data_IF_744969543758
#
_entry.id   IF_744969543758
#
_cell.length_a   1.000
_cell.length_b   1.000
_cell.length_c   1.000
_cell.angle_alpha   90.00
_cell.angle_beta   90.00
_cell.angle_gamma   90.00
#
_symmetry.space_group_name_H-M   'P 1'
#
loop_
_entity.id
_entity.type
_entity.pdbx_description
1 polymer ?
#
# COMPACT_ATOMS: atom_id res chain seq x y z
N UNK A 1 17.24 33.96 -8.44
CA UNK A 1 18.75 33.02 -8.32
C UNK A 1 18.45 32.28 -7.84
N UNK A 2 17.54 31.89 -6.16
CA UNK A 2 17.76 32.25 -5.02
C UNK A 2 17.02 30.05 -5.10
N UNK A 3 15.42 30.66 -5.52
CA UNK A 3 14.86 29.51 -5.95
C UNK A 3 15.10 28.33 -6.90
N UNK A 4 15.42 28.52 -7.95
CA UNK A 4 15.87 27.37 -8.82
C UNK A 4 17.18 26.53 -8.22
N UNK A 5 17.97 27.37 -8.16
CA UNK A 5 19.19 27.13 -7.49
C UNK A 5 18.62 25.79 -5.85
N UNK A 6 17.78 26.00 -5.38
CA UNK A 6 17.11 25.47 -3.69
C UNK A 6 16.18 24.49 -4.65
N UNK A 7 15.79 24.32 -5.93
CA UNK A 7 15.17 23.24 -6.49
C UNK A 7 16.15 22.57 -6.77
N UNK A 8 17.09 22.56 -7.44
CA UNK A 8 17.96 21.95 -8.17
C UNK A 8 19.01 21.14 -6.73
N UNK A 9 19.13 21.92 -5.95
CA UNK A 9 19.84 21.34 -4.46
C UNK A 9 18.93 20.11 -4.04
N UNK A 10 17.74 20.37 -3.81
CA UNK A 10 16.48 19.41 -3.41
C UNK A 10 16.25 18.59 -4.25
N UNK A 11 16.19 18.70 -5.59
CA UNK A 11 16.01 17.34 -6.63
C UNK A 11 17.38 16.20 -6.64
N UNK A 12 18.63 17.18 -6.16
CA UNK A 12 19.94 16.46 -6.03
C UNK A 12 19.67 15.60 -5.46
N UNK A 13 19.18 16.30 -3.57
CA UNK A 13 19.32 15.41 -2.71
C UNK A 13 18.27 14.28 -2.51
N UNK A 14 17.34 14.29 -3.47
CA UNK A 14 16.01 13.52 -3.70
C UNK A 14 16.40 12.34 -5.02
N UNK A 15 17.55 12.63 -5.46
CA UNK A 15 17.84 11.84 -6.69
C UNK A 15 17.95 10.26 -6.74
N UNK A 16 18.54 9.76 -5.10
CA UNK A 16 18.19 8.37 -5.18
C UNK A 16 17.06 8.05 -5.23
N UNK A 17 16.44 8.72 -4.81
CA UNK A 17 14.76 8.39 -4.19
C UNK A 17 13.84 8.19 -5.41
N UNK A 18 14.39 9.27 -6.58
CA UNK A 18 13.54 9.15 -7.73
C UNK A 18 14.21 8.23 -8.98
N UNK A 19 15.74 7.80 -8.49
CA UNK A 19 16.10 6.35 -9.25
C UNK A 19 15.41 5.40 -8.89
N UNK A 20 15.82 5.35 -7.49
CA UNK A 20 14.64 4.30 -6.76
C UNK A 20 13.28 4.20 -7.33
N UNK A 21 12.21 4.59 -7.41
CA UNK A 21 11.18 4.24 -7.88
C UNK A 21 11.01 4.52 -9.78
N UNK A 22 11.73 4.54 -10.36
CA UNK A 22 11.84 4.15 -11.32
C UNK A 22 12.42 2.81 -11.93
N UNK A 23 13.64 2.32 -11.21
CA UNK A 23 13.77 1.04 -10.85
C UNK A 23 12.85 0.06 -10.22
N UNK A 24 12.41 0.14 -9.37
CA UNK A 24 11.14 -0.37 -8.79
C UNK A 24 10.03 -0.17 -10.21
N UNK A 25 9.44 0.79 -10.48
CA UNK A 25 8.47 0.75 -11.77
C UNK A 25 9.12 -0.54 -12.83
N UNK A 26 10.22 0.15 -13.42
CA UNK A 26 10.94 -1.18 -14.36
C UNK A 26 10.78 -2.55 -13.26
N UNK A 27 11.26 -3.19 -12.40
CA UNK A 27 11.02 -4.31 -12.03
C UNK A 27 9.79 -4.92 -11.86
N UNK A 28 9.02 -3.86 -11.40
CA UNK A 28 7.44 -4.48 -11.68
C UNK A 28 6.44 -4.81 -13.22
N UNK A 29 7.66 -4.14 -14.03
CA UNK A 29 7.05 -4.31 -15.30
C UNK A 29 7.68 -5.40 -16.14
N UNK A 30 8.84 -5.66 -15.15
CA UNK A 30 9.19 -6.71 -15.58
C UNK A 30 8.76 -8.27 -15.43
N UNK A 31 8.30 -8.24 -13.92
CA UNK A 31 7.42 -9.04 -13.67
C UNK A 31 6.36 -9.51 -13.85
N UNK A 32 5.49 -8.41 -14.29
CA UNK A 32 4.34 -8.03 -15.24
C UNK A 32 4.33 -9.06 -16.15
N UNK A 33 5.59 -8.30 -17.09
CA UNK A 33 5.52 -9.17 -18.41
C UNK A 33 5.98 -10.43 -18.38
N UNK A 34 6.73 -11.17 -17.39
CA UNK A 34 6.92 -12.81 -17.67
C UNK A 34 6.15 -13.11 -16.83
N UNK A 35 4.76 -12.97 -17.01
CA UNK A 35 3.85 -14.02 -16.28
C UNK A 35 3.87 -13.82 -15.02
N UNK A 36 4.81 -13.35 -13.85
CA UNK A 36 4.77 -13.40 -12.80
C UNK A 36 3.32 -13.21 -11.88
N UNK A 37 3.01 -12.01 -12.43
CA UNK A 37 1.41 -11.45 -11.65
C UNK A 37 0.41 -12.63 -12.17
N UNK A 38 0.52 -12.96 -13.31
CA UNK A 38 -0.69 -13.91 -13.61
C UNK A 38 -0.56 -15.00 -12.74
N UNK A 39 0.54 -15.79 -12.80
CA UNK A 39 0.82 -17.10 -12.87
C UNK A 39 0.67 -17.04 -10.72
N UNK A 40 1.13 -15.81 -9.87
CA UNK A 40 0.28 -15.88 -8.43
C UNK A 40 -1.08 -15.83 -8.43
N UNK A 41 -1.72 -14.54 -9.43
CA UNK A 41 -3.23 -14.84 -9.38
C UNK A 41 -3.73 -15.83 -9.85
N UNK A 42 -3.44 -17.04 -10.53
CA UNK A 42 -4.09 -17.92 -10.81
C UNK A 42 -4.12 -19.25 -9.76
N UNK A 43 -3.05 -18.85 -8.92
CA UNK A 43 -2.15 -19.68 -7.62
C UNK A 43 -3.46 -19.47 -6.57
N UNK A 44 -2.86 -18.05 -6.44
CA UNK A 44 -3.99 -17.60 -5.12
C UNK A 44 -5.45 -17.87 -5.30
N UNK A 45 -6.45 -17.66 -6.73
CA UNK A 45 -7.22 -17.70 -6.81
C UNK A 45 -7.47 -19.19 -7.38
N UNK A 46 -6.96 -20.15 -6.68
CA UNK A 46 -7.09 -21.42 -6.29
C UNK A 46 -7.22 -21.66 -5.05
N UNK A 47 -6.89 -20.90 -3.94
CA UNK A 47 -7.39 -20.84 -2.72
C UNK A 47 -8.52 -19.75 -2.13
N UNK A 48 -8.10 -18.60 -2.97
CA UNK A 48 -8.95 -17.29 -2.73
C UNK A 48 -10.36 -17.58 -2.95
N UNK A 49 -11.27 -18.13 -2.33
CA UNK A 49 -12.90 -18.49 -3.44
C UNK A 49 -13.69 -17.79 -2.64
N UNK A 50 -13.62 -16.23 -2.14
CA UNK A 50 -14.89 -15.32 -1.92
C UNK A 50 -13.93 -13.79 -1.82
N UNK A 51 -14.94 -13.08 -2.09
CA UNK A 51 -14.46 -11.74 -2.35
C UNK A 51 -14.18 -11.00 -1.15
N UNK A 52 -14.55 -11.96 0.03
CA UNK A 52 -14.31 -11.37 1.41
C UNK A 52 -12.75 -11.26 2.13
N UNK A 53 -12.41 -13.47 1.17
CA UNK A 53 -10.83 -13.77 1.79
C UNK A 53 -10.25 -13.25 0.35
N UNK A 54 -10.35 -12.90 -0.67
CA UNK A 54 -9.39 -11.61 -1.15
C UNK A 54 -8.99 -10.62 -1.37
N UNK A 55 -10.13 -9.81 -0.69
CA UNK A 55 -10.04 -8.70 0.21
C UNK A 55 -8.95 -8.55 1.75
N UNK A 56 -9.50 -9.34 2.52
CA UNK A 56 -8.57 -9.61 3.63
C UNK A 56 -6.87 -9.87 3.00
N UNK A 57 -6.76 -11.06 2.20
CA UNK A 57 -5.39 -11.38 1.48
C UNK A 57 -4.63 -9.98 0.63
N UNK A 58 -5.51 -9.16 0.93
CA UNK A 58 -5.15 -8.02 0.01
C UNK A 58 -4.24 -6.92 1.23
N UNK A 59 -5.61 -6.57 2.27
CA UNK A 59 -5.24 -6.16 3.42
C UNK A 59 -3.93 -6.86 4.04
N UNK A 60 -3.89 -8.40 4.27
CA UNK A 60 -2.93 -8.82 4.87
C UNK A 60 -1.61 -8.94 4.21
N UNK A 61 -1.49 -8.94 3.02
CA UNK A 61 -0.42 -8.40 2.39
C UNK A 61 -0.19 -6.99 2.56
N UNK A 62 -0.40 -6.42 2.36
CA UNK A 62 -0.45 -5.18 2.44
C UNK A 62 0.38 -4.53 4.02
N UNK A 63 -0.42 -4.93 4.72
CA UNK A 63 0.78 -4.90 6.18
C UNK A 63 1.61 -5.70 6.42
N UNK A 64 2.29 -6.79 5.32
CA UNK A 64 3.24 -7.70 5.50
C UNK A 64 4.58 -6.85 4.92
N UNK A 65 3.89 -6.21 3.14
CA UNK A 65 5.01 -5.34 2.69
C UNK A 65 4.86 -3.81 3.19
N UNK A 66 5.93 -3.80 4.53
CA UNK A 66 5.91 -2.80 5.33
C UNK A 66 7.42 -1.92 5.20
N UNK A 67 7.93 -2.04 4.44
CA UNK A 67 9.40 -2.03 4.04
C UNK A 67 9.30 0.02 3.27
N UNK A 68 8.56 -0.24 2.13
CA UNK A 68 8.45 0.96 1.39
C UNK A 68 6.37 0.97 0.81
N UNK A 69 6.12 2.19 0.95
CA UNK A 69 4.89 2.55 0.74
C UNK A 69 4.40 2.22 -0.82
N UNK A 70 5.17 3.32 -1.42
CA UNK A 70 5.80 2.98 -2.95
C UNK A 70 5.51 1.53 -3.55
N UNK A 71 6.57 0.49 -2.74
CA UNK A 71 6.61 -0.23 -2.83
C UNK A 71 5.60 -1.88 -3.08
N UNK A 72 5.38 -1.45 -1.37
CA UNK A 72 3.53 -2.01 -1.42
C UNK A 72 2.65 -1.23 -2.40
N UNK A 73 2.35 -0.12 -1.98
CA UNK A 73 1.33 0.03 -3.81
C UNK A 73 1.75 -0.55 -4.72
N UNK A 74 2.61 -0.68 -5.67
CA UNK A 74 2.94 -1.28 -6.76
C UNK A 74 3.00 -2.78 -6.77
N UNK A 75 3.49 -3.24 -5.37
CA UNK A 75 3.68 -5.01 -5.57
C UNK A 75 2.27 -5.34 -5.37
N UNK A 76 1.49 -4.77 -4.12
CA UNK A 76 0.16 -5.62 -3.77
C UNK A 76 -0.60 -4.81 -4.99
N UNK A 77 -0.93 -4.23 -5.38
CA UNK A 77 -1.87 -3.70 -6.77
C UNK A 77 -1.64 -4.97 -7.91
N UNK A 78 -0.34 -5.49 -8.65
CA UNK A 78 -0.03 -6.14 -9.64
C UNK A 78 -0.73 -7.40 -9.23
N UNK A 79 -0.14 -7.67 -7.83
CA UNK A 79 -0.29 -9.23 -7.38
C UNK A 79 -1.78 -9.14 -7.18
N UNK A 80 -2.26 -8.70 -6.41
CA UNK A 80 -4.12 -8.85 -5.93
C UNK A 80 -4.87 -8.85 -7.01
N UNK A 81 -4.92 -7.92 -8.30
CA UNK A 81 -5.74 -7.15 -9.06
C UNK A 81 -6.11 -8.86 -10.02
N UNK A 82 -5.57 -9.22 -10.25
CA UNK A 82 -6.41 -10.39 -10.77
C UNK A 82 -6.93 -11.32 -9.76
N UNK A 83 -7.05 -11.62 -8.88
CA UNK A 83 -7.54 -11.96 -7.52
C UNK A 83 -8.35 -11.66 -7.33
N UNK A 84 -8.53 -10.37 -6.93
CA UNK A 84 -9.65 -9.01 -6.86
C UNK A 84 -10.23 -9.36 -7.99
N UNK A 85 -10.17 -9.37 -9.34
CA UNK A 85 -10.61 -9.56 -10.63
C UNK A 85 -11.96 -10.57 -10.90
N UNK A 86 -10.84 -11.80 -10.24
CA UNK A 86 -11.67 -13.06 -10.48
C UNK A 86 -12.97 -12.99 -9.38
N UNK A 87 -12.91 -12.36 -7.72
CA UNK A 87 -13.73 -12.83 -6.90
C UNK A 87 -14.19 -11.16 -7.00
N UNK A 88 -14.66 -10.49 -8.30
CA UNK A 88 -15.15 -9.57 -8.95
C UNK A 88 -15.69 -8.70 -7.40
N UNK A 89 -14.35 -8.22 -6.29
CA UNK A 89 -13.98 -7.29 -5.87
C UNK A 89 -13.80 -5.44 -7.08
N UNK A 90 -14.33 -4.98 -6.58
CA UNK A 90 -14.46 -3.64 -7.61
C UNK A 90 -12.50 -3.62 -7.73
N UNK A 91 -12.25 -2.62 -8.56
CA UNK A 91 -10.94 -1.82 -8.52
C UNK A 91 -10.83 -0.97 -7.74
N UNK A 92 -11.71 0.15 -7.75
CA UNK A 92 -12.07 1.07 -6.12
C UNK A 92 -11.67 0.45 -5.04
N UNK A 93 -12.25 -0.66 -4.79
CA UNK A 93 -12.15 -1.06 -3.22
C UNK A 93 -10.67 -1.42 -3.31
N UNK A 94 -10.22 -1.94 -4.44
CA UNK A 94 -8.81 -2.80 -4.25
C UNK A 94 -8.06 -1.19 -3.96
N UNK A 95 -8.02 -0.72 -4.68
CA UNK A 95 -7.25 0.61 -4.75
C UNK A 95 -7.41 1.13 -3.44
N UNK A 96 -8.17 1.44 -2.51
CA UNK A 96 -8.50 2.03 -1.33
C UNK A 96 -8.13 0.76 -0.38
N UNK A 97 -8.12 -0.44 -0.10
CA UNK A 97 -6.99 -1.23 0.57
C UNK A 97 -5.86 -1.38 0.39
N UNK A 98 -5.20 -0.75 -0.78
CA UNK A 98 -4.17 -0.76 -0.97
C UNK A 98 -3.32 0.45 -0.27
N UNK A 99 -4.44 1.55 -0.70
CA UNK A 99 -3.96 2.86 0.06
C UNK A 99 -3.81 2.93 1.35
N UNK A 100 -5.23 2.29 2.12
CA UNK A 100 -5.21 2.61 3.14
C UNK A 100 -4.27 1.49 4.40
N UNK A 101 -3.57 1.13 3.87
CA UNK A 101 -2.81 0.04 4.52
C UNK A 101 -1.51 0.30 3.95
N UNK A 102 -1.05 0.73 2.57
CA UNK A 102 0.66 0.47 2.40
C UNK A 102 1.63 2.23 3.68
N UNK A 103 0.81 3.50 3.22
CA UNK A 103 1.83 4.44 4.30
C UNK A 103 1.23 3.64 6.01
N UNK A 104 -0.59 3.57 6.44
CA UNK A 104 -0.18 3.52 7.41
C UNK A 104 0.90 2.60 8.21
N UNK A 105 0.55 1.55 7.57
CA UNK A 105 1.75 0.40 7.67
C UNK A 105 3.32 0.66 8.03
N UNK A 106 3.67 1.25 6.76
CA UNK A 106 5.14 1.92 6.49
C UNK A 106 5.33 2.90 8.28
N UNK A 107 4.61 3.74 8.06
CA UNK A 107 4.65 4.80 9.28
C UNK A 107 4.51 4.46 10.38
N UNK A 108 4.07 2.73 10.86
CA UNK A 108 4.33 2.31 12.49
C UNK A 108 5.40 1.26 12.26
N UNK A 109 5.69 0.83 11.22
CA UNK A 109 6.71 0.15 11.30
C UNK A 109 8.22 0.37 11.73
N UNK A 110 8.74 -0.16 12.65
CA UNK A 110 10.29 0.75 12.99
C UNK A 110 11.37 0.32 11.88
N UNK A 111 11.04 -0.14 10.94
CA UNK A 111 12.01 -0.75 9.99
C UNK A 111 11.40 -0.44 8.61
N UNK A 112 11.47 0.99 8.06
CA UNK A 112 10.52 1.40 6.82
C UNK A 112 11.59 2.44 6.67
N UNK A 113 11.07 2.91 5.31
CA UNK A 113 11.54 3.96 4.74
C UNK A 113 10.97 5.50 5.15
N UNK A 114 10.45 5.05 5.93
CA UNK A 114 9.16 6.37 6.79
C UNK A 114 10.15 6.53 7.93
N UNK A 115 10.30 5.29 8.66
CA UNK A 115 10.71 5.50 10.14
C UNK A 115 12.48 6.01 10.14
N UNK A 116 12.90 5.96 8.97
CA UNK A 116 14.49 5.95 8.77
C UNK A 116 14.59 7.72 8.20
N UNK A 117 13.30 7.82 7.67
CA UNK A 117 13.11 9.61 6.94
C UNK A 117 12.70 10.31 8.79
N UNK A 118 11.77 9.97 9.16
CA UNK A 118 11.17 10.83 11.07
C UNK A 118 12.41 10.59 11.57
N UNK A 119 13.40 9.42 11.44
CA UNK A 119 14.85 9.60 12.85
C UNK A 119 15.64 10.43 12.39
N UNK A 120 15.68 10.63 11.10
CA UNK A 120 16.95 11.58 10.57
C UNK A 120 16.97 12.89 11.10
N UNK A 121 15.25 13.48 10.77
CA UNK A 121 14.97 14.54 11.26
C UNK A 121 14.91 14.60 12.85
N UNK A 122 14.91 13.96 13.45
CA UNK A 122 14.98 13.89 15.26
C UNK A 122 16.21 14.66 16.02
N UNK A 123 16.36 16.10 16.41
CA UNK A 123 17.68 16.55 17.07
C UNK A 123 18.18 15.29 18.34
N UNK A 124 19.69 15.11 17.83
CA UNK A 124 20.57 14.36 18.82
C UNK A 124 20.70 15.56 20.09
N UNK A 125 19.91 15.89 20.77
CA UNK A 125 20.44 16.70 22.30
C UNK A 125 20.74 15.93 22.85
N UNK A 126 20.37 14.61 23.11
CA UNK A 126 21.57 13.86 24.03
C UNK A 126 20.45 12.98 24.77
N UNK A 127 19.07 13.59 24.71
CA UNK A 127 18.09 13.19 26.14
C UNK A 127 17.30 11.62 25.48
N UNK A 128 17.28 11.36 23.82
CA UNK A 128 16.46 10.38 23.47
C UNK A 128 17.04 9.99 22.37
N UNK A 129 17.29 8.21 21.78
CA UNK A 129 17.42 8.58 20.01
C UNK A 129 16.38 8.84 19.38
N UNK A 130 16.73 9.08 18.08
CA UNK A 130 15.32 9.20 17.06
C UNK A 130 14.66 7.97 17.31
N UNK A 131 15.29 6.60 17.04
CA UNK A 131 14.62 5.74 16.97
C UNK A 131 13.34 5.54 18.30
N UNK A 132 14.12 5.52 20.13
CA UNK A 132 13.45 5.45 20.54
C UNK A 132 11.79 6.85 21.00
N UNK A 133 12.51 7.67 20.02
CA UNK A 133 11.34 8.71 19.81
C UNK A 133 10.51 8.08 18.78
N UNK A 134 10.69 7.55 17.62
CA UNK A 134 10.43 6.84 16.90
C UNK A 134 9.56 5.83 17.54
N UNK A 135 9.95 5.30 17.95
CA UNK A 135 8.96 3.80 19.14
C UNK A 135 7.91 4.53 19.88
N UNK A 136 7.66 5.49 20.67
CA UNK A 136 7.30 6.35 21.50
C UNK A 136 6.09 6.69 20.94
N UNK A 137 6.17 7.56 19.66
CA UNK A 137 5.36 7.47 18.72
C UNK A 137 3.94 7.19 17.95
N UNK A 138 4.43 6.04 17.83
CA UNK A 138 3.93 4.75 17.17
C UNK A 138 2.20 4.76 18.16
N UNK A 139 2.49 4.65 19.00
CA UNK A 139 0.77 4.29 20.18
C UNK A 139 -0.04 5.90 19.60
N UNK A 140 0.88 6.64 19.49
CA UNK A 140 0.16 8.42 18.82
C UNK A 140 -0.33 8.42 17.55
N UNK A 141 0.30 7.48 17.29
CA UNK A 141 -0.17 7.70 15.69
C UNK A 141 -1.72 6.64 15.32
N UNK A 142 -2.95 7.65 16.11
CA UNK A 142 -3.95 7.20 15.83
C UNK A 142 -4.71 7.26 14.25
N UNK A 143 -4.19 8.04 13.26
CA UNK A 143 -4.69 7.50 11.81
C UNK A 143 -4.38 6.08 11.32
N UNK A 144 -2.93 5.94 11.52
CA UNK A 144 -2.49 4.90 11.12
C UNK A 144 -3.03 3.21 11.67
N UNK A 145 -3.44 3.61 13.03
CA UNK A 145 -3.79 2.16 13.53
C UNK A 145 -5.20 2.57 13.27
N UNK A 146 -6.05 3.19 13.48
CA UNK A 146 -7.35 3.10 13.02
C UNK A 146 -7.50 2.99 11.65
N UNK A 147 -6.54 3.43 10.50
CA UNK A 147 -7.06 3.08 9.64
C UNK A 147 -6.81 1.91 8.72
N UNK A 148 -5.70 0.67 9.27
CA UNK A 148 -5.71 -0.71 9.23
C UNK A 148 -7.07 -1.08 9.96
N UNK A 149 -7.11 -0.82 11.03
CA UNK A 149 -8.54 -1.71 11.55
C UNK A 149 -9.68 -1.29 10.96
N UNK A 150 -10.17 -0.20 9.93
CA UNK A 150 -11.23 0.06 9.66
C UNK A 150 -10.81 -0.75 8.03
N UNK A 151 -9.82 -1.13 7.66
CA UNK A 151 -9.57 -1.80 6.13
C UNK A 151 -9.96 -3.51 6.85
N UNK A 152 -9.62 -4.33 7.90
CA UNK A 152 -9.63 -5.02 7.94
C UNK A 152 -11.42 -5.49 8.54
N UNK A 153 -12.38 -4.28 8.94
CA UNK A 153 -12.93 -4.02 9.73
C UNK A 153 -14.28 -4.17 8.64
N UNK A 154 -14.27 -3.52 7.67
CA UNK A 154 -14.88 -3.34 6.20
C UNK A 154 -14.78 -4.58 5.07
N UNK A 155 -13.39 -5.58 5.22
CA UNK A 155 -13.25 -7.02 5.13
C UNK A 155 -14.24 -7.80 5.63
N UNK A 156 -14.19 -7.52 6.27
CA UNK A 156 -15.17 -8.48 7.63
C UNK A 156 -16.50 -8.04 7.57
N UNK A 157 -17.39 -7.11 7.41
CA UNK A 157 -18.41 -6.62 7.76
C UNK A 157 -19.29 -7.71 6.55
N UNK A 158 -20.08 -8.47 6.72
CA UNK A 158 -20.94 -8.49 6.09
C UNK A 158 -22.21 -7.97 5.46
N UNK A 159 -22.15 -6.71 5.63
CA UNK A 159 -23.40 -5.79 5.58
C UNK A 159 -23.44 -4.94 3.81
N UNK A 160 -21.70 -5.51 3.09
CA UNK A 160 -21.24 -4.81 2.29
C UNK A 160 -21.10 -3.52 2.43
N UNK A 161 -20.81 -2.95 0.95
CA UNK A 161 -20.28 -1.35 1.28
C UNK A 161 -21.32 -0.73 1.29
N UNK A 162 -20.63 0.66 1.57
CA UNK A 162 -21.60 1.86 1.92
C UNK A 162 -21.40 3.00 1.17
N UNK A 163 -21.43 3.77 0.75
CA UNK A 163 -21.51 5.13 0.04
C UNK A 163 -21.65 4.96 -1.73
N UNK A 164 -20.23 5.26 -1.88
CA UNK A 164 -19.95 5.65 -3.21
C UNK A 164 -19.12 3.95 -3.61
N UNK A 165 -18.63 3.39 -2.68
CA UNK A 165 -18.13 2.20 -2.90
C UNK A 165 -19.12 1.09 -3.18
N UNK A 166 -20.34 1.14 -2.27
CA UNK A 166 -21.21 0.56 -2.69
C UNK A 166 -21.54 0.64 -4.42
N UNK A 167 -21.77 1.74 -4.72
CA UNK A 167 -22.17 1.70 -5.98
C UNK A 167 -21.07 1.21 -7.03
N UNK A 168 -19.62 1.24 -6.76
CA UNK A 168 -18.46 0.66 -7.70
C UNK A 168 -18.45 -1.15 -7.76
N UNK A 169 -19.25 -1.31 -6.16
CA UNK A 169 -18.82 -2.88 -6.01
C UNK A 169 -20.11 -3.66 -6.90
N UNK A 170 -21.26 -3.13 -7.16
CA UNK A 170 -22.64 -3.36 -7.57
C UNK A 170 -22.09 -3.15 -8.90
N UNK A 171 -21.62 -1.93 -9.88
CA UNK A 171 -20.81 -2.12 -11.12
C UNK A 171 -19.99 -3.54 -11.30
N UNK A 172 -18.85 -3.95 -10.51
CA UNK A 172 -18.22 -4.56 -10.45
C UNK A 172 -18.93 -6.23 -10.53
N UNK A 173 -19.84 -6.15 -9.79
CA UNK A 173 -20.43 -7.47 -9.89
C UNK A 173 -21.67 -7.72 -10.84
N UNK A 174 -22.46 -6.76 -11.56
CA UNK A 174 -23.37 -6.67 -12.55
C UNK A 174 -22.39 -6.73 -13.98
N UNK A 175 -21.42 -5.88 -14.61
CA UNK A 175 -20.90 -5.41 -15.51
C UNK A 175 -19.60 -6.34 -15.95
N UNK A 176 -19.25 -7.15 -14.80
CA UNK A 176 -17.68 -7.72 -14.85
C UNK A 176 -16.88 -6.69 -14.95
N UNK A 177 -15.07 -7.18 -14.35
CA UNK A 177 -14.20 -5.81 -14.63
C UNK A 177 -13.77 -5.87 -15.74
N UNK A 178 -14.19 -6.58 -16.77
CA UNK A 178 -13.46 -6.30 -18.33
C UNK A 178 -14.04 -5.02 -19.05
N UNK A 179 -14.74 -4.28 -18.49
CA UNK A 179 -15.23 -3.29 -19.18
C UNK A 179 -15.26 -2.04 -18.77
N UNK A 180 -13.98 -1.45 -17.73
CA UNK A 180 -13.86 -0.53 -17.08
C UNK A 180 -12.00 -0.83 -17.03
#
# INVERSE_FOLDING_TARGET
MSIVKGLIEKMGGNAALLLFVVLLGALVAVITKAGGSAAYGSWAAGKLRSGTSAQLATGFLGCLIFIDDYFNCFTVGTVMRPVTDKNKVSREKLAYLIDATAAPVCIIAPISSWAASVISYYPTDGTMTGMQAFLRAIPMNLYAILSIVMVFWLCIRKKGDFGPMAAAQRRAEEQGLQNL
#
